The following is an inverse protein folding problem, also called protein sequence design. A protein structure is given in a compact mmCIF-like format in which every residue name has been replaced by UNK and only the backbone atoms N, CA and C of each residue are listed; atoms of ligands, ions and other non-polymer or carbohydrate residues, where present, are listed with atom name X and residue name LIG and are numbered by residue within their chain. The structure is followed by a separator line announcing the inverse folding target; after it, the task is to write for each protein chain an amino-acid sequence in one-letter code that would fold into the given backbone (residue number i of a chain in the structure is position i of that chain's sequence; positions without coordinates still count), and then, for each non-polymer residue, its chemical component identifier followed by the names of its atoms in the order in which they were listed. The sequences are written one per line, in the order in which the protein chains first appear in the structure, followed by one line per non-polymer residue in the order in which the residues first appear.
data_IF_984772515440
#
_entry.id   IF_984772515440
#
_cell.length_a   1.000
_cell.length_b   1.000
_cell.length_c   1.000
_cell.angle_alpha   90.00
_cell.angle_beta   90.00
_cell.angle_gamma   90.00
#
_symmetry.space_group_name_H-M   'P 1'
#
loop_
_entity.id
_entity.type
_entity.pdbx_description
1 polymer ?
#
# COMPACT_ATOMS: atom_id res chain seq x y z
N UNK A 1 1.46 -38.50 19.78
CA UNK A 1 2.70 -38.33 19.34
C UNK A 1 2.63 -36.49 19.13
N UNK A 2 3.39 -36.02 19.98
CA UNK A 2 3.08 -34.15 19.93
C UNK A 2 3.56 -34.07 18.74
N UNK A 3 3.07 -32.81 17.48
CA UNK A 3 3.71 -32.85 16.50
C UNK A 3 4.58 -31.39 16.82
N UNK A 4 5.89 -31.68 16.34
CA UNK A 4 7.27 -30.87 16.73
C UNK A 4 6.71 -30.43 15.66
N UNK A 5 6.48 -28.65 15.93
CA UNK A 5 6.45 -27.55 15.71
C UNK A 5 8.23 -26.80 14.76
N UNK A 6 8.36 -27.33 13.52
CA UNK A 6 9.56 -26.64 13.24
C UNK A 6 9.46 -24.84 13.29
N UNK A 7 10.74 -24.44 13.85
CA UNK A 7 10.57 -22.80 13.62
C UNK A 7 10.66 -22.36 12.15
N UNK A 8 9.37 -21.36 11.97
CA UNK A 8 9.93 -20.60 10.63
C UNK A 8 10.77 -19.55 10.58
N UNK A 9 11.37 -19.09 9.94
CA UNK A 9 12.54 -18.17 9.13
C UNK A 9 11.86 -17.15 8.71
N UNK A 10 11.56 -15.78 8.48
CA UNK A 10 11.27 -15.06 7.57
C UNK A 10 12.21 -14.12 7.28
N UNK A 11 12.85 -14.08 5.98
CA UNK A 11 14.16 -12.97 5.78
C UNK A 11 13.46 -12.00 4.97
N UNK A 12 13.66 -10.42 5.34
CA UNK A 12 13.17 -9.71 4.57
C UNK A 12 14.51 -8.95 4.35
N UNK A 13 14.82 -8.60 2.90
CA UNK A 13 15.79 -7.66 2.31
C UNK A 13 15.11 -6.70 1.68
N UNK A 14 15.16 -5.75 3.37
CA UNK A 14 14.24 -4.49 2.67
C UNK A 14 14.91 -3.40 1.48
N UNK A 15 14.63 -3.10 0.83
CA UNK A 15 14.75 -2.33 -0.72
C UNK A 15 15.48 -2.86 -1.66
N UNK A 16 15.03 -4.02 -1.77
CA UNK A 16 15.88 -5.23 -2.67
C UNK A 16 14.47 -5.32 -3.88
N UNK A 17 14.50 -5.21 -5.13
CA UNK A 17 14.05 -4.99 -6.07
C UNK A 17 14.28 -6.08 -7.01
N UNK A 18 13.49 -6.29 -7.94
CA UNK A 18 13.95 -6.85 -9.64
C UNK A 18 14.04 -5.90 -10.35
N UNK A 19 14.94 -5.86 -11.24
CA UNK A 19 15.55 -4.80 -11.97
C UNK A 19 16.06 -5.41 -13.27
N UNK A 20 15.93 -5.33 -14.75
CA UNK A 20 16.59 -5.77 -15.88
C UNK A 20 18.24 -5.98 -15.53
N UNK A 21 18.44 -7.11 -15.99
CA UNK A 21 20.57 -6.85 -15.85
C UNK A 21 21.62 -5.80 -16.68
N UNK A 22 20.93 -4.96 -16.29
CA UNK A 22 21.74 -3.85 -16.79
C UNK A 22 23.04 -3.33 -16.01
N UNK A 23 23.68 -2.08 -16.44
CA UNK A 23 24.96 -1.65 -15.51
C UNK A 23 24.45 -0.95 -14.84
N UNK A 24 23.32 -1.01 -14.27
CA UNK A 24 22.76 -0.28 -13.30
C UNK A 24 22.71 -1.15 -12.23
N UNK A 25 22.37 -2.67 -12.41
CA UNK A 25 21.57 -3.39 -11.23
C UNK A 25 22.59 -3.96 -10.63
N UNK A 26 23.01 -3.57 -9.37
CA UNK A 26 24.24 -4.00 -8.44
C UNK A 26 23.87 -5.23 -7.45
N UNK A 27 22.45 -5.82 -7.87
CA UNK A 27 21.99 -7.08 -7.49
C UNK A 27 22.49 -8.02 -8.85
N UNK A 28 22.23 -7.63 -10.20
CA UNK A 28 22.38 -8.99 -10.69
C UNK A 28 23.98 -8.72 -11.21
N UNK A 29 24.69 -7.39 -10.99
CA UNK A 29 26.31 -7.85 -11.09
C UNK A 29 26.86 -8.33 -9.85
N UNK A 30 26.01 -8.69 -9.12
CA UNK A 30 27.07 -9.40 -7.51
C UNK A 30 27.11 -10.48 -8.02
N UNK A 31 27.90 -11.65 -7.39
CA UNK A 31 28.09 -12.49 -7.48
C UNK A 31 27.49 -14.10 -6.18
N UNK A 32 26.37 -13.77 -6.76
CA UNK A 32 25.37 -14.35 -5.51
C UNK A 32 24.59 -15.66 -5.57
N UNK A 33 25.79 -16.77 -5.39
CA UNK A 33 25.42 -18.06 -6.17
C UNK A 33 24.49 -18.99 -5.13
N UNK A 34 24.68 -18.60 -3.85
CA UNK A 34 23.71 -19.19 -3.34
C UNK A 34 22.15 -19.01 -3.46
N UNK A 35 21.54 -17.53 -3.72
CA UNK A 35 20.36 -17.01 -3.90
C UNK A 35 20.28 -17.41 -5.48
N UNK A 36 20.97 -17.62 -5.92
CA UNK A 36 20.76 -17.66 -7.60
C UNK A 36 20.29 -19.19 -7.82
N UNK A 37 21.14 -20.14 -6.82
CA UNK A 37 20.02 -21.81 -6.51
C UNK A 37 19.29 -21.17 -5.74
N UNK A 38 18.68 -20.33 -5.17
CA UNK A 38 17.18 -20.51 -4.43
C UNK A 38 15.79 -20.05 -5.86
N UNK A 39 16.66 -19.33 -6.41
CA UNK A 39 15.58 -19.32 -7.19
C UNK A 39 15.37 -20.30 -8.52
N UNK A 40 16.39 -21.28 -8.95
CA UNK A 40 16.41 -22.68 -9.46
C UNK A 40 15.60 -23.53 -8.66
N UNK A 41 15.61 -23.93 -7.45
CA UNK A 41 15.64 -25.19 -6.78
C UNK A 41 14.08 -25.52 -6.04
N UNK A 42 13.94 -23.72 -5.56
CA UNK A 42 12.44 -23.46 -5.05
C UNK A 42 11.06 -22.72 -5.70
N UNK A 43 10.21 -23.07 -5.07
CA UNK A 43 9.00 -22.23 -5.31
C UNK A 43 9.29 -20.48 -5.60
N UNK A 44 9.14 -19.86 -5.98
CA UNK A 44 9.44 -18.43 -5.99
C UNK A 44 8.57 -17.44 -6.67
N UNK A 45 7.79 -16.38 -6.56
CA UNK A 45 6.79 -15.87 -7.02
C UNK A 45 7.20 -13.85 -6.97
N UNK A 46 6.87 -13.27 -7.47
CA UNK A 46 6.68 -11.67 -7.48
C UNK A 46 5.44 -10.99 -6.59
N UNK A 47 5.99 -10.13 -5.79
CA UNK A 47 4.68 -9.42 -5.03
C UNK A 47 5.16 -7.73 -6.03
N UNK A 48 4.10 -7.19 -6.50
CA UNK A 48 3.83 -5.47 -6.58
C UNK A 48 4.59 -5.15 -5.16
N UNK A 49 5.54 -3.64 -5.27
CA UNK A 49 6.08 -3.51 -4.25
C UNK A 49 5.86 -1.70 -4.32
N UNK A 50 4.47 -1.52 -5.05
CA UNK A 50 4.29 0.15 -5.00
C UNK A 50 2.72 0.45 -5.56
N UNK A 51 2.68 1.49 -5.55
CA UNK A 51 0.72 1.80 -5.73
C UNK A 51 -0.14 1.17 -4.83
N UNK A 52 -1.28 1.07 -5.66
CA UNK A 52 -2.12 0.06 -4.80
C UNK A 52 -1.98 -0.99 -4.87
N UNK A 53 -0.98 -1.97 -5.25
CA UNK A 53 0.01 -3.55 -5.05
C UNK A 53 -0.59 -3.43 -3.14
N UNK A 54 0.12 -1.69 -2.83
CA UNK A 54 0.63 -2.10 -1.08
C UNK A 54 -0.14 -0.88 -0.11
N UNK A 55 -1.32 -0.23 -1.13
CA UNK A 55 -2.51 0.34 -0.60
C UNK A 55 -2.09 1.79 -0.45
N UNK A 56 -1.37 2.36 -1.33
CA UNK A 56 -0.28 3.52 -1.45
C UNK A 56 -1.49 4.09 -3.27
N UNK A 57 -1.68 5.31 -2.99
CA UNK A 57 -2.21 5.90 -4.75
C UNK A 57 -1.36 5.30 -5.97
N UNK A 58 -2.28 5.29 -6.67
CA UNK A 58 -1.49 4.94 -8.02
C UNK A 58 -0.35 5.62 -8.36
N UNK A 59 0.59 5.13 -9.15
CA UNK A 59 2.12 5.77 -9.60
C UNK A 59 2.85 6.23 -8.21
N UNK A 60 3.18 6.09 -7.06
CA UNK A 60 3.53 6.40 -5.66
C UNK A 60 4.10 5.46 -5.54
N UNK A 61 5.50 5.25 -5.38
CA UNK A 61 6.70 4.57 -4.92
C UNK A 61 6.47 3.77 -3.59
N UNK A 62 6.67 2.48 -3.11
CA UNK A 62 6.34 1.84 -2.28
C UNK A 62 7.80 2.52 -0.88
N UNK A 63 7.29 2.18 0.53
CA UNK A 63 8.21 2.08 0.96
C UNK A 63 8.33 0.60 2.33
N UNK A 64 9.41 0.50 3.32
CA UNK A 64 9.52 0.12 4.42
C UNK A 64 8.25 -0.05 5.16
N UNK A 65 7.47 0.63 5.66
CA UNK A 65 6.37 1.01 6.65
C UNK A 65 5.14 -0.03 5.86
N UNK A 66 4.94 0.94 4.29
CA UNK A 66 3.67 -0.19 4.15
C UNK A 66 3.88 -1.63 3.79
N UNK A 67 4.97 -1.79 3.21
CA UNK A 67 5.54 -3.01 2.63
C UNK A 67 5.67 -4.29 3.90
N UNK A 68 6.07 -3.31 5.61
CA UNK A 68 6.39 -4.45 6.21
C UNK A 68 4.66 -4.72 6.91
N UNK A 69 3.90 -3.63 6.62
CA UNK A 69 2.71 -3.63 7.09
C UNK A 69 1.56 -4.58 6.49
N UNK A 70 1.69 -4.75 5.23
CA UNK A 70 0.76 -5.56 4.53
C UNK A 70 1.55 -7.15 4.38
N UNK A 71 3.01 -7.04 4.74
CA UNK A 71 3.16 -8.61 5.43
C UNK A 71 3.00 -9.09 6.61
N UNK A 72 3.08 -8.04 7.50
CA UNK A 72 2.29 -8.23 9.12
C UNK A 72 0.80 -8.56 8.67
N UNK A 73 -0.11 -7.71 7.67
CA UNK A 73 -1.85 -8.00 8.21
C UNK A 73 -1.89 -9.53 7.21
N UNK A 74 -0.94 -9.83 6.05
CA UNK A 74 -1.13 -10.91 5.00
C UNK A 74 -2.56 -10.36 4.12
N UNK A 75 -2.49 -8.79 4.06
CA UNK A 75 -3.44 -8.29 3.11
C UNK A 75 -2.82 -6.96 2.83
N UNK A 76 -3.33 -6.25 1.67
CA UNK A 76 -3.12 -5.12 0.87
C UNK A 76 -3.62 -4.02 2.48
N UNK A 77 -3.13 -3.02 2.74
CA UNK A 77 -3.79 -2.42 3.71
C UNK A 77 -4.10 -1.32 2.73
N UNK A 78 -4.78 -0.17 2.49
CA UNK A 78 -5.06 0.72 1.97
C UNK A 78 -4.76 1.77 2.93
N UNK A 79 -3.72 3.23 2.67
CA UNK A 79 -3.44 4.34 3.27
C UNK A 79 -4.50 5.11 3.34
N UNK A 80 -5.03 5.95 4.12
CA UNK A 80 -5.98 6.72 4.05
C UNK A 80 -6.48 7.42 3.18
N UNK A 81 -5.12 7.95 2.11
CA UNK A 81 -5.41 8.99 0.88
C UNK A 81 -6.25 7.74 -0.07
N UNK A 82 -5.86 6.71 0.26
CA UNK A 82 -6.49 5.84 -1.04
C UNK A 82 -7.86 5.35 -0.49
N UNK A 83 -7.96 5.04 0.76
CA UNK A 83 -9.23 5.04 1.06
C UNK A 83 -10.18 5.93 0.75
N UNK A 84 -10.08 7.22 1.10
CA UNK A 84 -10.79 7.96 0.70
C UNK A 84 -11.16 8.32 -1.43
N UNK A 85 -9.95 8.15 -1.73
CA UNK A 85 -10.27 8.34 -3.04
C UNK A 85 -10.69 6.91 -3.38
N UNK A 86 -10.71 5.92 -3.17
CA UNK A 86 -11.65 4.87 -3.19
C UNK A 86 -13.21 4.91 -3.09
N UNK A 87 -13.52 5.19 -1.89
CA UNK A 87 -14.51 6.21 -1.40
C UNK A 87 -15.22 7.03 -2.30
N UNK A 88 -14.64 7.86 -3.07
CA UNK A 88 -14.92 8.59 -3.85
C UNK A 88 -15.15 7.95 -5.45
N UNK A 89 -14.49 7.18 -5.83
CA UNK A 89 -14.38 6.21 -7.08
C UNK A 89 -15.94 5.56 -6.85
N UNK A 90 -15.73 4.64 -6.09
CA UNK A 90 -17.30 4.10 -5.64
C UNK A 90 -18.81 4.81 -5.34
N UNK A 91 -18.35 6.11 -4.91
CA UNK A 91 -19.81 6.78 -4.52
C UNK A 91 -19.97 6.45 -3.05
N UNK A 92 -19.18 5.65 -2.33
CA UNK A 92 -19.38 5.29 -1.18
C UNK A 92 -19.53 6.50 0.17
N UNK A 93 -18.30 7.65 -0.42
CA UNK A 93 -17.92 8.68 0.36
C UNK A 93 -19.58 9.68 1.05
N UNK A 94 -20.25 9.26 -0.51
CA UNK A 94 -21.98 10.41 -0.05
C UNK A 94 -22.90 9.27 0.18
N UNK A 95 -22.26 8.39 1.04
CA UNK A 95 -23.30 7.73 1.82
C UNK A 95 -22.89 7.79 3.14
N UNK A 96 -21.73 8.13 3.41
CA UNK A 96 -21.07 8.04 4.86
C UNK A 96 -21.96 8.75 5.78
N UNK A 97 -22.80 7.98 6.93
CA UNK A 97 -23.45 8.55 7.71
C UNK A 97 -23.27 9.55 8.73
N UNK A 98 -22.01 10.25 8.82
CA UNK A 98 -21.69 10.78 9.56
C UNK A 98 -21.74 12.40 8.89
N UNK A 99 -21.07 12.16 7.55
CA UNK A 99 -21.18 13.12 6.31
C UNK A 99 -22.40 13.76 5.75
N UNK A 100 -23.70 12.86 5.90
CA UNK A 100 -25.04 13.19 5.48
C UNK A 100 -25.80 13.51 6.74
N UNK A 101 -25.44 13.36 8.01
CA UNK A 101 -25.91 13.70 8.94
C UNK A 101 -25.86 15.15 9.01
N UNK A 102 -24.44 15.52 9.15
CA UNK A 102 -23.82 16.76 9.05
C UNK A 102 -24.66 18.29 7.83
N UNK A 103 -24.81 17.27 7.37
CA UNK A 103 -25.41 18.08 5.65
C UNK A 103 -26.79 18.55 6.46
N UNK A 104 -27.64 17.28 7.30
CA UNK A 104 -28.85 17.25 7.05
C UNK A 104 -29.16 18.41 8.69
N UNK A 105 -28.46 18.23 9.18
CA UNK A 105 -28.31 18.95 10.60
C UNK A 105 -27.87 20.33 10.17
N UNK A 106 -27.57 20.88 9.33
CA UNK A 106 -26.89 22.17 9.05
C UNK A 106 -28.25 22.85 8.29
N UNK A 107 -28.57 21.82 7.16
CA UNK A 107 -29.72 22.17 6.70
C UNK A 107 -30.63 22.74 7.21
N UNK A 108 -31.44 21.61 8.32
CA UNK A 108 -32.10 21.88 9.05
C UNK A 108 -32.42 23.17 9.82
N UNK A 109 -31.02 23.50 10.45
CA UNK A 109 -30.99 24.68 11.19
C UNK A 109 -31.30 25.60 9.90
N UNK A 110 -31.09 25.24 8.72
CA UNK A 110 -30.89 26.98 8.15
C UNK A 110 -29.16 27.58 8.20
N UNK A 111 -28.47 27.22 8.16
CA UNK A 111 -27.20 27.27 8.70
C UNK A 111 -25.95 26.55 7.40
N UNK A 112 -24.95 27.59 7.56
CA UNK A 112 -24.14 27.22 6.39
C UNK A 112 -22.80 26.16 7.15
N UNK A 113 -22.61 24.89 6.70
CA UNK A 113 -21.50 23.94 6.65
C UNK A 113 -20.33 24.69 5.79
N UNK A 114 -19.08 25.07 7.13
CA UNK A 114 -18.22 25.25 6.17
C UNK A 114 -16.73 24.03 5.95
N UNK A 115 -16.45 24.25 5.14
CA UNK A 115 -15.16 22.82 4.95
C UNK A 115 -13.97 23.59 4.92
N UNK A 116 -13.20 23.00 5.45
CA UNK A 116 -11.26 23.64 5.38
C UNK A 116 -10.60 22.33 4.82
N UNK A 117 -9.65 22.43 4.04
CA UNK A 117 -8.90 21.55 3.94
C UNK A 117 -7.71 22.30 2.93
N UNK A 118 -7.15 20.93 2.50
CA UNK A 118 -5.87 20.88 1.12
C UNK A 118 -6.76 21.25 -0.14
N UNK A 119 -6.70 22.08 -0.85
CA UNK A 119 -7.31 22.18 -2.60
C UNK A 119 -6.24 22.29 -3.47
N UNK A 120 -5.86 20.83 -3.14
CA UNK A 120 -3.89 20.54 -4.09
C UNK A 120 -4.02 19.84 -5.00
N UNK A 121 -3.64 19.81 -6.36
CA UNK A 121 -3.53 18.23 -7.36
C UNK A 121 -2.44 17.67 -6.60
N UNK A 122 -1.38 18.09 -5.58
CA UNK A 122 -0.64 17.82 -5.13
C UNK A 122 -0.01 16.21 -4.92
N UNK A 123 -0.79 15.50 -4.70
CA UNK A 123 -1.27 13.93 -4.57
C UNK A 123 -0.73 13.05 -3.49
N UNK A 124 -0.09 13.78 -2.63
CA UNK A 124 0.75 13.80 -1.43
C UNK A 124 -0.35 13.42 -0.26
N UNK A 125 -0.59 14.90 0.35
CA UNK A 125 -1.48 15.18 1.17
C UNK A 125 -2.91 15.59 0.88
N UNK A 126 -3.45 15.45 -0.49
CA UNK A 126 -4.32 16.07 -1.31
C UNK A 126 -4.97 15.11 -2.33
N UNK A 127 -5.58 15.35 -3.22
CA UNK A 127 -6.26 14.72 -4.41
C UNK A 127 -7.46 15.53 -4.97
N UNK A 128 -7.35 15.73 -5.98
CA UNK A 128 -8.76 16.23 -6.83
C UNK A 128 -9.49 15.76 -7.57
#
# INVERSE_FOLDING_TARGET
MAQRHLPALLIIMDGCGLAPADGENAVAAAKTPFLDSLYEKYPHTTLGASGEDVGLPDGQMGNSEVGHLNIGAGRIVFQELSRINNAIKDGSIAKNEVCVKAMDDVKADGKTLHLMGLMSPGGVHSHM
#
